data_IF_394776806465
#
_entry.id   IF_394776806465
#
_cell.length_a   1.000
_cell.length_b   1.000
_cell.length_c   1.000
_cell.angle_alpha   90.00
_cell.angle_beta   90.00
_cell.angle_gamma   90.00
#
_symmetry.space_group_name_H-M   'P 1'
#
loop_
_entity.id
_entity.type
_entity.pdbx_description
1 polymer ?
#
# COMPACT_ATOMS: atom_id res chain seq x y z
N UNK A 1 -1.59 -9.95 12.81
CA UNK A 1 -0.52 -10.05 11.77
C UNK A 1 0.12 -12.00 12.00
N UNK A 2 0.85 -11.98 12.95
CA UNK A 2 1.73 -13.04 13.28
C UNK A 2 0.54 -14.66 13.39
N UNK A 3 -0.40 -14.06 14.29
CA UNK A 3 -1.39 -15.10 14.83
C UNK A 3 -1.92 -15.49 13.61
N UNK A 4 -3.08 -14.86 12.74
CA UNK A 4 -3.60 -14.89 11.18
C UNK A 4 -2.70 -15.43 9.96
N UNK A 5 -1.40 -15.49 10.39
CA UNK A 5 -0.27 -16.10 9.70
C UNK A 5 -0.04 -17.51 9.24
N UNK A 6 -0.29 -17.34 11.16
CA UNK A 6 0.70 -19.03 11.71
C UNK A 6 -0.90 -19.74 10.81
N UNK A 7 -2.09 -18.89 11.08
CA UNK A 7 -3.92 -19.90 11.25
C UNK A 7 -3.68 -20.02 10.01
N UNK A 8 -3.00 -19.22 8.99
CA UNK A 8 -3.50 -19.42 7.36
C UNK A 8 -2.56 -20.85 6.76
N UNK A 9 -1.60 -21.38 7.51
CA UNK A 9 -0.99 -22.68 7.19
C UNK A 9 -1.28 -23.76 7.45
N UNK A 10 -2.79 -23.31 8.25
CA UNK A 10 -3.49 -24.45 8.30
C UNK A 10 -4.90 -24.21 7.82
N UNK A 11 -5.11 -24.07 6.77
CA UNK A 11 -6.37 -22.71 6.02
C UNK A 11 -7.53 -22.60 7.47
N UNK A 12 -7.11 -21.89 8.27
CA UNK A 12 -8.34 -20.95 8.55
C UNK A 12 -7.59 -19.65 8.29
N UNK A 13 -8.93 -19.36 8.27
CA UNK A 13 -9.03 -17.88 8.20
C UNK A 13 -9.53 -17.05 9.34
N UNK A 14 -9.09 -16.64 10.15
CA UNK A 14 -9.81 -15.79 11.13
C UNK A 14 -9.78 -14.36 10.82
N UNK A 15 -10.77 -13.88 11.06
CA UNK A 15 -11.55 -12.47 11.29
C UNK A 15 -10.66 -11.54 12.25
N UNK A 16 -9.71 -10.49 11.71
CA UNK A 16 -9.02 -9.82 12.33
C UNK A 16 -9.62 -8.37 12.35
N UNK A 17 -10.14 -7.99 14.02
CA UNK A 17 -10.62 -6.72 13.88
C UNK A 17 -9.60 -5.45 13.60
N UNK A 18 -8.37 -5.96 14.10
CA UNK A 18 -7.43 -4.64 13.17
C UNK A 18 -7.11 -4.54 12.17
N UNK A 19 -7.27 -5.92 11.21
CA UNK A 19 -7.23 -5.74 9.76
C UNK A 19 -5.86 -5.61 9.42
N UNK A 20 -5.79 -5.00 8.18
CA UNK A 20 -4.33 -4.74 7.60
C UNK A 20 -4.14 -3.00 6.62
N UNK A 21 -3.14 -3.01 6.92
CA UNK A 21 -2.74 -1.19 6.76
C UNK A 21 -2.69 -1.43 5.05
N UNK A 22 -3.38 -0.59 4.06
CA UNK A 22 -3.67 0.29 2.98
C UNK A 22 -2.73 0.03 1.94
N UNK A 23 -1.71 0.69 2.80
CA UNK A 23 -0.20 0.42 2.01
C UNK A 23 0.36 -0.71 2.17
N UNK A 24 -0.09 -2.03 3.00
CA UNK A 24 0.20 -3.33 2.97
C UNK A 24 -0.67 -4.33 2.00
N UNK A 25 -1.72 -3.74 1.64
CA UNK A 25 -2.50 -4.62 0.70
C UNK A 25 -2.03 -4.29 -0.58
N UNK A 26 -2.95 -5.07 -1.73
CA UNK A 26 -2.84 -5.32 -3.05
C UNK A 26 -3.17 -3.97 -3.84
N UNK A 27 -3.97 -3.30 -3.32
CA UNK A 27 -4.55 -1.86 -4.19
C UNK A 27 -3.42 -0.53 -3.58
N UNK A 28 -3.20 -0.76 -2.20
CA UNK A 28 -1.95 0.26 -1.83
C UNK A 28 -0.75 -0.27 -2.15
N UNK A 29 -0.53 -0.79 -2.43
CA UNK A 29 1.08 -1.76 -3.28
C UNK A 29 1.13 -0.98 -4.87
N UNK A 30 0.02 -1.39 -5.76
CA UNK A 30 -0.35 -0.77 -6.79
C UNK A 30 -0.40 1.03 -6.85
N UNK A 31 -0.83 1.58 -6.04
CA UNK A 31 -0.90 3.00 -5.78
C UNK A 31 0.38 3.29 -5.30
N UNK A 32 1.24 2.79 -4.69
CA UNK A 32 2.42 3.06 -4.38
C UNK A 32 3.53 2.71 -5.10
N UNK A 33 3.27 1.69 -6.09
CA UNK A 33 4.70 1.57 -7.08
C UNK A 33 4.30 2.72 -8.57
N UNK A 34 3.11 2.75 -8.76
CA UNK A 34 2.57 3.52 -9.89
C UNK A 34 3.21 5.08 -9.25
N UNK A 35 2.58 5.80 -8.29
CA UNK A 35 3.41 6.93 -7.74
C UNK A 35 4.65 7.14 -7.91
N UNK A 36 5.67 5.98 -6.95
CA UNK A 36 6.83 5.70 -7.12
C UNK A 36 7.33 5.87 -8.93
N UNK A 37 6.81 5.15 -9.91
CA UNK A 37 7.09 5.86 -10.92
C UNK A 37 6.96 6.80 -11.61
N UNK A 38 5.73 7.54 -10.82
CA UNK A 38 5.70 8.83 -11.79
C UNK A 38 6.67 9.97 -10.84
N UNK A 39 7.28 9.82 -9.57
CA UNK A 39 8.54 10.65 -8.89
C UNK A 39 9.22 10.68 -9.80
N UNK A 40 9.30 9.37 -9.84
CA UNK A 40 11.24 8.88 -10.80
C UNK A 40 10.98 9.55 -12.11
N UNK A 41 9.76 9.36 -13.24
CA UNK A 41 9.82 10.12 -14.24
C UNK A 41 9.64 11.32 -14.43
N UNK A 42 9.18 12.54 -13.40
CA UNK A 42 9.25 14.14 -13.33
C UNK A 42 10.31 13.80 -12.52
N UNK A 43 11.30 13.01 -11.96
CA UNK A 43 12.41 14.08 -11.60
C UNK A 43 13.51 12.91 -12.67
N UNK A 44 13.56 12.64 -13.86
CA UNK A 44 14.11 12.01 -15.38
C UNK A 44 15.08 11.21 -14.74
N UNK A 45 14.90 10.07 -13.57
CA UNK A 45 16.12 9.21 -13.01
C UNK A 45 15.87 8.11 -13.88
N UNK A 46 16.57 8.11 -14.78
CA UNK A 46 16.70 6.86 -15.47
C UNK A 46 17.42 5.84 -15.11
N UNK A 47 18.08 5.58 -14.21
CA UNK A 47 18.65 4.43 -13.94
C UNK A 47 17.21 3.36 -12.58
N UNK A 48 16.42 4.50 -12.54
CA UNK A 48 15.27 4.07 -11.27
C UNK A 48 14.26 3.85 -11.69
N UNK A 49 13.91 4.43 -13.19
CA UNK A 49 12.65 4.27 -14.22
C UNK A 49 12.70 2.39 -14.39
N UNK A 50 13.77 1.68 -15.00
CA UNK A 50 13.56 0.24 -15.41
C UNK A 50 13.26 -0.65 -14.42
N UNK A 51 13.44 -0.65 -13.06
CA UNK A 51 13.33 -1.40 -12.15
C UNK A 51 11.69 -1.53 -11.55
N UNK A 52 11.26 -0.07 -11.56
CA UNK A 52 10.19 0.82 -11.62
C UNK A 52 8.95 0.00 -12.40
N UNK A 53 8.91 0.18 -13.56
CA UNK A 53 8.13 -0.50 -14.42
C UNK A 53 8.22 -1.52 -15.11
N UNK A 54 9.16 -2.88 -14.36
CA UNK A 54 8.96 -4.10 -14.05
C UNK A 54 8.76 -4.32 -13.09
N UNK A 55 8.14 -3.66 -12.01
CA UNK A 55 7.32 -3.84 -10.13
C UNK A 55 6.26 -3.53 -10.70
N UNK A 56 6.46 -2.51 -11.29
CA UNK A 56 4.30 -2.17 -11.96
C UNK A 56 3.57 -3.57 -12.35
N UNK A 57 4.53 -3.46 -13.94
CA UNK A 57 4.11 -4.92 -14.51
C UNK A 57 4.02 -5.69 -14.46
N UNK A 58 4.91 -6.11 -13.28
CA UNK A 58 4.65 -7.26 -12.78
C UNK A 58 3.04 -7.67 -11.59
N UNK A 59 2.84 -6.51 -10.94
CA UNK A 59 1.39 -6.51 -10.36
C UNK A 59 0.36 -7.29 -11.03
N UNK A 60 -0.48 -8.09 -9.85
CA UNK A 60 -1.43 -8.64 -10.47
C UNK A 60 -2.60 -7.82 -11.43
N UNK A 61 -2.48 -6.40 -10.54
CA UNK A 61 -3.92 -5.34 -10.78
C UNK A 61 -3.59 -4.37 -12.16
N UNK A 62 -2.62 -5.17 -12.77
CA UNK A 62 -1.72 -4.25 -14.20
C UNK A 62 -2.85 -4.70 -15.40
N UNK A 63 -3.62 -4.94 -16.25
CA UNK A 63 -3.92 -4.83 -17.15
C UNK A 63 -3.99 -3.91 -18.30
N UNK A 64 -3.59 -2.47 -18.23
CA UNK A 64 -3.42 -1.93 -19.50
C UNK A 64 -4.27 -1.97 -20.44
N UNK A 65 -5.15 -2.67 -20.44
CA UNK A 65 -6.47 -2.84 -21.57
C UNK A 65 -6.11 -4.29 -22.54
N UNK A 66 -5.27 -4.96 -22.10
CA UNK A 66 -4.61 -5.98 -22.66
C UNK A 66 -5.24 -7.55 -21.71
N UNK A 67 -5.27 -8.67 -22.20
CA UNK A 67 -5.00 -9.55 -21.48
C UNK A 67 -4.05 -9.65 -20.96
N UNK A 68 -3.89 -10.33 -19.27
CA UNK A 68 -2.77 -10.96 -18.63
C UNK A 68 -1.56 -11.81 -19.35
N UNK A 69 -2.03 -12.35 -20.02
CA UNK A 69 -1.08 -13.03 -20.55
C UNK A 69 -0.13 -12.32 -21.45
N UNK A 70 -0.81 -11.29 -22.27
CA UNK A 70 0.17 -10.24 -23.36
C UNK A 70 0.77 -9.32 -21.89
N UNK A 71 0.57 -8.61 -21.33
CA UNK A 71 1.10 -7.66 -20.31
C UNK A 71 2.02 -8.95 -19.69
N UNK A 72 2.18 -10.01 -19.44
CA UNK A 72 3.26 -10.18 -18.99
C UNK A 72 3.96 -10.77 -19.75
N UNK A 73 3.94 -10.87 -21.23
CA UNK A 73 4.52 -11.32 -22.36
C UNK A 73 5.41 -10.11 -22.77
N UNK A 74 4.59 -9.06 -22.92
CA UNK A 74 5.70 -7.00 -23.47
C UNK A 74 6.28 -7.20 -22.34
N UNK A 75 5.83 -7.68 -20.99
CA UNK A 75 6.95 -6.88 -19.71
C UNK A 75 8.00 -8.26 -19.75
N UNK A 76 7.91 -9.22 -19.87
CA UNK A 76 9.32 -9.90 -20.31
C UNK A 76 9.74 -9.33 -21.55
N UNK A 77 9.18 -9.08 -22.56
CA UNK A 77 9.93 -8.67 -23.85
C UNK A 77 10.88 -6.99 -23.87
N UNK A 78 10.22 -6.21 -22.61
CA UNK A 78 10.58 -5.15 -22.24
C UNK A 78 12.18 -5.29 -21.22
N UNK A 79 11.93 -6.16 -20.51
CA UNK A 79 13.05 -6.66 -19.28
C UNK A 79 14.06 -7.14 -20.66
N UNK A 80 14.06 -7.98 -20.93
CA UNK A 80 14.94 -9.01 -22.17
C UNK A 80 14.95 -8.13 -23.08
N UNK A 81 14.37 -7.45 -24.09
CA UNK A 81 15.11 -6.73 -25.15
C UNK A 81 15.65 -5.40 -24.65
N UNK A 82 15.22 -4.43 -23.53
CA UNK A 82 15.85 -3.09 -23.64
C UNK A 82 16.17 -3.19 -22.39
N UNK A 83 15.87 -3.78 -20.96
CA UNK A 83 16.32 -2.96 -19.85
C UNK A 83 17.53 -3.94 -19.36
N UNK A 84 17.45 -4.80 -19.35
CA UNK A 84 18.58 -5.39 -19.27
C UNK A 84 20.33 -5.30 -19.88
N UNK A 85 20.37 -3.52 -20.60
CA UNK A 85 21.60 -3.03 -20.93
C UNK A 85 21.85 -1.38 -20.38
N UNK A 86 22.22 -0.93 -21.10
CA UNK A 86 22.55 0.20 -20.53
C UNK A 86 21.64 0.87 -20.53
N UNK A 87 21.01 2.21 -19.43
CA UNK A 87 20.16 2.31 -18.77
C UNK A 87 19.29 3.73 -19.66
N UNK A 88 18.12 3.56 -20.24
CA UNK A 88 17.22 4.55 -21.01
C UNK A 88 17.57 5.60 -20.57
N UNK A 89 17.11 7.04 -21.24
CA UNK A 89 17.51 8.07 -20.56
C UNK A 89 15.75 8.08 -20.14
N UNK A 90 15.78 8.64 -18.93
CA UNK A 90 14.23 8.71 -18.57
C UNK A 90 12.97 9.44 -18.56
N UNK A 91 12.79 8.40 -19.22
CA UNK A 91 11.23 9.62 -19.81
C UNK A 91 10.73 8.12 -20.58
N UNK A 92 8.96 7.87 -21.03
CA UNK A 92 8.59 7.11 -21.90
C UNK A 92 9.15 7.42 -23.29
N UNK A 93 9.99 8.72 -23.68
CA UNK A 93 10.31 8.41 -24.84
C UNK A 93 11.40 7.97 -24.67
N UNK A 94 12.10 8.54 -24.00
CA UNK A 94 13.29 7.80 -23.67
C UNK A 94 13.36 6.26 -23.67
N UNK A 95 12.50 5.31 -23.06
CA UNK A 95 12.43 4.22 -23.54
C UNK A 95 11.77 3.19 -24.56
N UNK A 96 11.21 4.68 -25.06
CA UNK A 96 10.42 4.36 -26.86
C UNK A 96 11.32 4.37 -27.79
N UNK A 97 12.66 4.95 -27.83
CA UNK A 97 13.66 5.29 -28.39
C UNK A 97 15.01 3.83 -28.27
N UNK A 98 14.86 3.89 -26.64
CA UNK A 98 15.93 2.53 -26.67
C UNK A 98 14.91 1.15 -27.14
N UNK A 99 13.92 1.16 -27.00
CA UNK A 99 13.02 0.17 -27.45
C UNK A 99 13.61 -0.09 -29.35
N UNK A 100 13.16 0.89 -29.80
CA UNK A 100 13.29 1.18 -31.65
C UNK A 100 14.82 0.55 -31.61
N UNK A 101 16.08 1.60 -31.06
CA UNK A 101 16.89 0.95 -31.18
C UNK A 101 17.55 -0.35 -30.58
N UNK A 102 17.07 -0.78 -29.74
CA UNK A 102 17.67 -2.29 -29.36
C UNK A 102 16.49 -3.30 -30.55
N UNK A 103 15.52 -3.20 -31.16
CA UNK A 103 15.22 -3.92 -32.46
C UNK A 103 15.73 -3.96 -33.32
N UNK A 104 16.46 -2.33 -34.17
CA UNK A 104 16.70 -2.21 -34.88
C UNK A 104 18.38 -3.25 -35.16
N UNK A 105 18.55 -3.31 -34.16
CA UNK A 105 20.03 -3.84 -33.71
C UNK A 105 20.58 -5.14 -34.32
N UNK A 106 21.83 -5.17 -35.06
CA UNK A 106 22.05 -6.60 -35.82
C UNK A 106 21.84 -7.43 -35.35
N UNK A 107 21.57 -8.62 -35.30
CA UNK A 107 21.48 -9.80 -34.31
C UNK A 107 23.25 -10.31 -33.95
N UNK A 108 23.99 -10.38 -34.65
CA UNK A 108 25.14 -10.88 -34.69
C UNK A 108 26.28 -10.58 -32.91
N UNK A 109 25.95 -9.61 -32.12
CA UNK A 109 26.28 -8.92 -30.89
C UNK A 109 25.09 -9.10 -29.76
N UNK A 110 23.99 -9.71 -30.39
CA UNK A 110 22.97 -9.62 -29.48
C UNK A 110 22.73 -11.13 -28.55
N UNK A 111 22.50 -11.09 -27.09
CA UNK A 111 22.62 -12.12 -26.43
C UNK A 111 21.35 -13.29 -27.01
N UNK A 112 21.35 -14.93 -26.45
CA UNK A 112 20.33 -15.38 -26.80
C UNK A 112 19.28 -15.51 -26.50
N UNK A 113 18.93 -14.80 -25.83
CA UNK A 113 17.82 -14.67 -24.89
C UNK A 113 16.56 -13.32 -25.87
N UNK A 114 17.56 -12.15 -26.14
CA UNK A 114 17.32 -11.58 -27.31
C UNK A 114 16.79 -11.56 -28.26
N UNK A 115 17.62 -12.83 -29.15
CA UNK A 115 17.70 -13.33 -30.44
C UNK A 115 16.44 -14.26 -30.57
N UNK A 116 15.28 -14.71 -29.08
CA UNK A 116 14.54 -15.61 -29.55
C UNK A 116 12.96 -14.63 -29.14
N UNK A 117 13.00 -13.38 -29.04
CA UNK A 117 11.61 -12.33 -29.07
C UNK A 117 11.47 -12.19 -30.65
N UNK A 118 10.04 -12.76 -30.67
CA UNK A 118 9.02 -12.75 -31.72
C UNK A 118 9.11 -11.41 -31.69
N UNK A 119 8.03 -10.97 -33.04
CA UNK A 119 7.64 -9.57 -33.48
C UNK A 119 6.53 -9.12 -32.89
N UNK A 120 6.04 -10.18 -32.58
CA UNK A 120 4.81 -10.04 -31.58
C UNK A 120 4.75 -9.97 -30.05
N UNK A 121 6.25 -9.99 -29.96
CA UNK A 121 6.74 -9.56 -28.53
C UNK A 121 7.38 -8.09 -28.01
N UNK A 122 7.98 -7.93 -29.52
CA UNK A 122 8.51 -6.29 -29.86
C UNK A 122 7.13 -5.93 -29.84
N UNK A 123 6.04 -5.81 -30.29
CA UNK A 123 5.02 -4.73 -30.31
C UNK A 123 4.31 -5.04 -29.20
N UNK A 124 3.85 -6.25 -28.49
CA UNK A 124 3.57 -6.13 -27.06
C UNK A 124 4.59 -5.36 -26.38
N UNK A 125 5.61 -5.30 -26.36
CA UNK A 125 6.72 -3.97 -25.26
C UNK A 125 6.30 -2.85 -25.94
N UNK A 126 5.70 -2.23 -27.19
CA UNK A 126 5.81 -1.15 -27.47
C UNK A 126 4.69 -0.40 -27.53
N UNK A 127 3.63 -1.72 -27.07
CA UNK A 127 2.05 -0.81 -27.08
C UNK A 127 1.68 -0.82 -25.90
N UNK A 128 2.40 -1.82 -24.72
CA UNK A 128 2.84 -1.67 -22.98
C UNK A 128 3.22 0.05 -22.68
N UNK A 129 4.26 0.34 -23.19
CA UNK A 129 4.95 1.69 -23.38
C UNK A 129 4.41 3.07 -23.49
N UNK A 130 3.32 2.83 -24.95
CA UNK A 130 2.11 3.49 -25.18
C UNK A 130 1.08 3.84 -24.29
N UNK A 131 0.97 2.60 -23.93
CA UNK A 131 -0.27 2.59 -22.72
C UNK A 131 0.51 3.21 -21.54
N UNK A 132 1.21 2.67 -21.05
CA UNK A 132 1.91 3.33 -20.05
C UNK A 132 1.98 5.08 -19.87
N UNK A 133 2.92 5.57 -21.08
CA UNK A 133 2.63 7.02 -21.32
C UNK A 133 1.29 7.93 -21.44
N UNK A 134 0.03 7.09 -21.88
CA UNK A 134 -1.04 7.91 -21.82
C UNK A 134 -1.08 7.80 -20.28
N UNK A 135 -1.53 6.63 -19.83
CA UNK A 135 -2.33 6.76 -18.26
C UNK A 135 -1.50 7.17 -17.31
N UNK A 136 0.19 7.83 -17.54
CA UNK A 136 0.53 8.49 -16.62
C UNK A 136 0.49 10.22 -17.24
N UNK A 137 0.53 10.54 -18.41
CA UNK A 137 0.21 11.77 -19.06
C UNK A 137 -0.14 12.71 -18.26
N UNK A 138 -1.54 12.73 -17.69
CA UNK A 138 -2.61 13.65 -17.42
C UNK A 138 -1.49 14.16 -15.79
N UNK A 139 -1.32 13.26 -14.84
CA UNK A 139 -0.41 13.42 -13.78
C UNK A 139 1.11 14.26 -14.27
N UNK A 140 1.54 13.69 -15.00
CA UNK A 140 3.30 14.24 -15.27
C UNK A 140 2.98 15.49 -16.08
N UNK A 141 2.12 15.21 -17.21
CA UNK A 141 1.68 17.14 -17.14
C UNK A 141 1.59 17.99 -15.92
N UNK A 142 0.70 17.76 -15.26
CA UNK A 142 0.39 18.60 -14.28
C UNK A 142 1.35 18.69 -13.73
N UNK A 143 2.23 17.85 -13.38
CA UNK A 143 3.85 17.88 -12.77
C UNK A 143 4.59 19.18 -13.14
N UNK A 144 5.03 19.14 -14.70
CA UNK A 144 5.87 19.89 -15.30
C UNK A 144 4.96 21.69 -15.21
N UNK A 145 3.71 21.58 -15.30
CA UNK A 145 3.08 22.87 -15.20
C UNK A 145 3.40 23.53 -14.41
N UNK A 146 3.04 22.77 -12.73
CA UNK A 146 3.24 23.40 -11.55
C UNK A 146 5.35 23.60 -11.24
N UNK A 147 5.93 23.47 -11.98
CA UNK A 147 7.42 23.66 -11.79
C UNK A 147 7.59 24.71 -13.00
N UNK A 148 7.10 24.51 -13.80
CA UNK A 148 7.14 25.73 -14.83
C UNK A 148 6.85 27.22 -14.61
N UNK A 149 5.81 27.06 -13.30
CA UNK A 149 5.06 28.64 -13.38
C UNK A 149 5.04 28.74 -11.85
N UNK A 150 5.19 30.22 -10.87
CA UNK A 150 5.36 30.54 -9.80
C UNK A 150 3.80 29.71 -9.31
N UNK A 151 2.96 28.76 -9.50
CA UNK A 151 1.58 28.19 -9.00
C UNK A 151 1.85 27.07 -7.77
N UNK A 152 1.53 27.21 -6.93
CA UNK A 152 1.45 25.77 -5.59
C UNK A 152 0.95 25.22 -7.01
N UNK A 153 2.03 23.99 -6.14
CA UNK A 153 1.31 22.59 -6.38
C UNK A 153 0.30 21.77 -5.36
N UNK A 154 -0.95 21.26 -6.05
CA UNK A 154 -2.00 21.06 -5.08
C UNK A 154 -1.60 19.24 -4.91
N UNK A 155 -1.88 18.93 -3.78
CA UNK A 155 -1.44 17.36 -3.69
C UNK A 155 -2.74 17.14 -4.12
N UNK A 156 -3.53 17.24 -3.35
CA UNK A 156 -5.29 17.14 -3.66
C UNK A 156 -5.68 16.73 -5.16
N UNK A 157 -5.27 17.70 -5.70
CA UNK A 157 -5.66 17.54 -7.52
C UNK A 157 -4.56 16.41 -8.21
N UNK A 158 -3.18 16.00 -7.33
CA UNK A 158 -2.10 14.88 -8.02
C UNK A 158 -2.94 13.49 -7.52
N UNK A 159 -3.63 13.56 -6.67
CA UNK A 159 -4.44 12.26 -5.77
C UNK A 159 -5.60 12.65 -6.94
N UNK A 160 -6.51 13.04 -7.11
CA UNK A 160 -7.28 12.87 -8.03
C UNK A 160 -7.00 12.57 -9.31
N UNK A 161 -5.73 13.15 -9.84
CA UNK A 161 -4.96 12.80 -11.65
C UNK A 161 -4.50 11.15 -11.05
N UNK A 162 -4.10 10.62 -10.06
CA UNK A 162 -3.70 9.66 -9.88
C UNK A 162 -4.49 8.29 -9.54
N UNK A 163 -5.82 8.60 -9.51
CA UNK A 163 -6.90 7.95 -9.19
C UNK A 163 -7.44 7.62 -10.82
N UNK A 164 -7.28 8.27 -11.54
CA UNK A 164 -7.40 8.27 -12.93
C UNK A 164 -6.03 7.25 -13.64
N UNK A 165 -4.88 7.43 -12.99
CA UNK A 165 -3.37 6.18 -13.75
C UNK A 165 -3.79 5.30 -12.84
N UNK A 166 -4.45 4.97 -11.60
CA UNK A 166 -4.97 3.62 -11.37
C UNK A 166 -5.34 3.15 -11.86
N UNK A 167 -7.15 3.80 -12.67
CA UNK A 167 -8.37 2.82 -12.93
C UNK A 167 -7.81 2.69 -14.71
N UNK A 168 -6.83 3.71 -15.55
CA UNK A 168 -6.29 3.19 -16.82
C UNK A 168 -5.04 1.70 -16.60
N UNK A 169 -4.24 2.18 -15.42
CA UNK A 169 -3.66 0.80 -15.09
C UNK A 169 -4.40 -0.16 -14.95
N UNK A 170 -5.59 -0.74 -13.97
CA UNK A 170 -6.67 -1.54 -13.97
C UNK A 170 -7.71 -2.13 -15.18
N UNK A 171 -7.25 -1.36 -16.00
CA UNK A 171 -8.19 -1.61 -17.38
C UNK A 171 -7.74 -2.61 -18.24
N UNK A 172 -8.52 -3.88 -18.25
CA UNK A 172 -8.63 -4.85 -19.19
C UNK A 172 -8.43 -6.06 -18.05
N UNK A 173 -8.40 -6.01 -17.22
CA UNK A 173 -8.78 -7.47 -15.69
C UNK A 173 -9.98 -7.57 -16.58
N UNK A 174 -9.98 -9.04 -17.24
CA UNK A 174 -11.69 -9.41 -17.18
C UNK A 174 -12.32 -9.62 -15.91
N UNK A 175 -13.57 -9.27 -16.38
CA UNK A 175 -14.28 -9.04 -15.26
C UNK A 175 -14.66 -10.80 -14.49
N UNK A 176 -13.70 -11.61 -14.40
CA UNK A 176 -14.02 -12.91 -13.84
C UNK A 176 -13.03 -13.79 -13.28
N UNK A 177 -13.43 -14.34 -12.35
CA UNK A 177 -12.62 -15.22 -11.47
C UNK A 177 -11.95 -15.12 -10.72
N UNK A 178 -10.65 -14.45 -10.78
CA UNK A 178 -9.78 -14.06 -9.48
C UNK A 178 -9.95 -12.76 -8.76
N UNK A 179 -10.72 -12.02 -9.11
CA UNK A 179 -11.24 -10.70 -7.74
C UNK A 179 -12.12 -11.23 -7.17
N UNK A 180 -12.04 -12.18 -6.87
CA UNK A 180 -13.07 -12.68 -5.39
C UNK A 180 -12.60 -11.64 -4.10
N UNK A 181 -13.12 -10.70 -3.79
CA UNK A 181 -13.23 -10.13 -2.37
C UNK A 181 -12.00 -9.58 -1.95
N UNK A 182 -11.20 -8.83 -2.74
CA UNK A 182 -9.97 -7.76 -2.47
C UNK A 182 -10.93 -6.32 -1.71
N UNK A 183 -11.20 -6.56 -0.22
CA UNK A 183 -11.92 -5.00 -0.17
C UNK A 183 -10.47 -3.99 0.04
N UNK A 184 -9.26 -4.23 -0.15
CA UNK A 184 -8.47 -3.09 -0.76
C UNK A 184 -8.65 -1.77 -1.73
N UNK A 185 -9.40 -2.59 -2.53
CA UNK A 185 -9.54 -1.71 -3.70
C UNK A 185 -10.90 -0.78 -3.22
N UNK A 186 -11.74 -0.90 -2.99
CA UNK A 186 -12.82 0.01 -2.11
C UNK A 186 -12.18 0.73 -0.81
N UNK A 187 -11.67 0.10 -0.35
CA UNK A 187 -10.85 1.60 0.71
C UNK A 187 -10.02 2.15 0.24
N UNK A 188 -9.22 1.79 -1.33
CA UNK A 188 -8.33 2.77 -1.95
C UNK A 188 -9.15 3.90 -2.76
N UNK A 189 -10.77 3.70 -3.03
CA UNK A 189 -11.20 4.09 -3.69
C UNK A 189 -11.64 5.23 -2.64
N UNK A 190 -11.97 4.61 -1.52
CA UNK A 190 -12.68 5.75 -0.32
C UNK A 190 -11.91 6.62 -0.42
N UNK A 191 -10.59 6.38 0.18
CA UNK A 191 -9.70 7.17 0.33
C UNK A 191 -9.34 8.25 -0.45
N UNK A 192 -9.22 8.04 -2.22
CA UNK A 192 -9.32 9.14 -3.20
C UNK A 192 -11.22 9.48 -3.29
N UNK A 193 -11.68 9.48 -2.67
CA UNK A 193 -13.09 9.63 -2.69
C UNK A 193 -13.56 10.84 -1.97
N UNK A 194 -12.69 10.34 -0.59
CA UNK A 194 -12.66 12.00 0.72
C UNK A 194 -11.86 12.92 -0.01
N UNK A 195 -10.60 12.85 -0.87
CA UNK A 195 -10.00 13.92 -1.41
C UNK A 195 -10.56 14.79 -3.00
N UNK A 196 -10.92 13.86 -3.55
CA UNK A 196 -11.71 14.56 -4.45
C UNK A 196 -13.47 15.57 -3.76
N UNK A 197 -13.90 14.71 -2.72
CA UNK A 197 -14.93 15.61 -1.87
C UNK A 197 -14.57 17.34 -1.12
N UNK A 198 -12.98 16.94 -0.86
CA UNK A 198 -12.33 18.29 -0.19
C UNK A 198 -12.45 19.05 -1.39
N UNK A 199 -12.24 19.34 -2.63
CA UNK A 199 -12.08 20.26 -3.50
C UNK A 199 -13.40 20.64 -4.03
N UNK A 200 -14.55 20.03 -4.05
CA UNK A 200 -16.16 20.01 -4.20
C UNK A 200 -17.01 21.34 -3.01
N UNK A 201 -15.75 21.70 -1.97
CA UNK A 201 -16.72 22.92 -1.20
C UNK A 201 -15.99 24.12 -1.47
N UNK A 202 -14.77 24.26 -2.54
CA UNK A 202 -14.36 25.11 -2.75
C UNK A 202 -14.52 25.64 -3.52
N UNK A 203 -15.42 26.70 -4.11
CA UNK A 203 -16.62 27.32 -4.81
C UNK A 203 -15.24 28.50 -5.63
N UNK A 204 -13.79 28.35 -5.19
CA UNK A 204 -12.77 29.53 -5.91
C UNK A 204 -12.01 28.56 -6.49
N UNK A 205 -12.27 28.54 -7.90
CA UNK A 205 -11.01 28.47 -8.61
C UNK A 205 -9.55 27.96 -8.68
N UNK A 206 -9.36 29.00 -7.73
CA UNK A 206 -7.99 28.71 -7.37
C UNK A 206 -7.76 28.93 -5.91
N UNK A 207 -8.35 28.26 -5.16
CA UNK A 207 -7.82 27.68 -3.77
C UNK A 207 -7.21 26.54 -3.94
N UNK A 208 -6.03 26.61 -3.43
CA UNK A 208 -5.23 25.46 -3.37
C UNK A 208 -5.52 24.21 -2.44
N UNK A 209 -6.12 23.33 -1.98
CA UNK A 209 -6.89 22.54 -1.14
C UNK A 209 -5.55 22.00 -0.01
N UNK A 210 -4.53 21.58 -0.84
CA UNK A 210 -3.14 21.55 0.17
C UNK A 210 -2.30 22.05 -0.53
N UNK A 211 -1.03 22.93 0.01
CA UNK A 211 -0.07 23.38 -1.07
C UNK A 211 1.22 22.44 -0.76
N UNK A 212 2.22 21.72 -1.74
CA UNK A 212 3.31 21.00 -1.01
C UNK A 212 4.29 20.66 -2.89
N UNK A 213 4.73 20.33 -2.82
CA UNK A 213 5.68 19.71 -4.12
C UNK A 213 5.17 18.23 -4.65
N UNK A 214 5.35 17.93 -5.96
CA UNK A 214 5.44 16.84 -6.86
C UNK A 214 6.34 15.93 -6.27
N UNK A 215 7.42 16.56 -5.44
CA UNK A 215 8.44 15.19 -4.64
C UNK A 215 7.53 14.44 -3.21
N UNK A 216 7.35 15.66 -3.20
CA UNK A 216 6.17 15.26 -1.97
C UNK A 216 5.24 14.29 -1.58
N UNK A 217 4.98 13.78 -2.82
CA UNK A 217 3.40 13.50 -3.04
C UNK A 217 3.47 11.97 -2.77
N UNK A 218 4.58 11.33 -3.05
CA UNK A 218 4.64 9.82 -2.59
C UNK A 218 4.90 9.81 -0.88
N UNK A 219 4.91 10.40 -0.37
CA UNK A 219 5.51 10.58 1.10
C UNK A 219 4.08 10.87 1.76
N UNK A 220 3.50 12.09 1.12
CA UNK A 220 2.00 12.30 1.07
C UNK A 220 0.85 11.18 1.27
N UNK A 221 1.10 9.97 -0.15
CA UNK A 221 0.17 9.49 -0.04
C UNK A 221 0.35 7.97 0.44
N UNK A 222 1.58 7.71 1.05
CA UNK A 222 2.58 6.31 1.81
C UNK A 222 1.77 6.39 3.18
N UNK A 223 2.12 7.47 4.04
CA UNK A 223 1.18 7.90 5.10
C UNK A 223 0.07 8.14 5.18
N UNK A 224 -1.03 8.39 4.16
CA UNK A 224 -2.04 8.06 4.46
C UNK A 224 -2.58 7.27 4.03
N UNK A 225 -2.02 6.35 3.41
CA UNK A 225 -2.39 4.91 3.14
C UNK A 225 -1.87 3.85 4.76
N UNK A 226 -1.12 4.47 5.25
CA UNK A 226 -0.77 3.97 6.83
C UNK A 226 -1.34 3.91 7.73
N UNK A 227 -2.40 4.52 7.89
CA UNK A 227 -3.33 4.86 8.61
C UNK A 227 -4.62 4.45 8.04
N UNK A 228 -5.16 3.90 7.08
CA UNK A 228 -5.87 3.22 6.52
C UNK A 228 -5.82 1.73 6.72
N UNK A 229 -6.82 1.13 7.53
CA UNK A 229 -6.95 0.01 7.87
C UNK A 229 -8.47 -0.80 6.62
N UNK A 230 -7.66 -1.72 5.78
CA UNK A 230 -8.45 -2.62 5.05
C UNK A 230 -8.92 -3.71 5.97
N UNK A 231 -10.36 -3.57 6.08
CA UNK A 231 -10.86 -4.88 6.64
C UNK A 231 -10.47 -6.20 6.47
N UNK A 232 -10.47 -7.37 6.83
CA UNK A 232 -10.29 -8.64 6.29
C UNK A 232 -10.54 -9.28 5.16
N UNK A 233 -9.92 -8.79 4.07
CA UNK A 233 -9.96 -9.25 2.96
C UNK A 233 -9.37 -10.76 2.51
N UNK A 234 -9.80 -11.78 2.17
CA UNK A 234 -10.35 -12.86 2.12
C UNK A 234 -11.55 -13.90 2.02
N UNK A 235 -11.61 -14.91 2.24
CA UNK A 235 -12.38 -15.86 1.84
C UNK A 235 -13.12 -15.36 3.60
N UNK A 236 -14.33 -16.18 3.36
CA UNK A 236 -15.15 -15.69 4.37
C UNK A 236 -14.71 -16.37 5.73
N UNK A 237 -15.07 -15.47 7.10
CA UNK A 237 -13.84 -15.77 7.84
C UNK A 237 -14.15 -17.21 8.87
N UNK A 238 -13.90 -17.86 9.02
CA UNK A 238 -14.48 -19.18 9.71
C UNK A 238 -15.18 -18.42 11.42
N UNK A 239 -16.69 -18.82 11.68
CA UNK A 239 -17.54 -18.35 12.31
C UNK A 239 -17.56 -18.47 13.58
N UNK A 240 -16.72 -19.48 14.37
CA UNK A 240 -16.29 -19.18 15.50
C UNK A 240 -15.33 -18.91 16.07
N UNK A 241 -14.15 -18.17 14.80
CA UNK A 241 -12.94 -17.48 15.53
C UNK A 241 -12.99 -16.39 15.13
N UNK A 242 -12.78 -15.62 16.06
CA UNK A 242 -12.75 -13.67 15.65
C UNK A 242 -11.16 -13.50 16.51
N UNK A 243 -10.46 -12.59 16.00
CA UNK A 243 -8.79 -12.27 17.14
C UNK A 243 -9.74 -10.70 17.02
N UNK A 244 -9.89 -9.99 18.05
CA UNK A 244 -10.21 -9.16 18.58
C UNK A 244 -9.48 -7.78 19.40
N UNK A 245 -9.02 -7.13 19.28
CA UNK A 245 -8.50 -5.94 19.98
C UNK A 245 -9.23 -6.06 21.43
N UNK A 246 -8.97 -5.49 22.82
CA UNK A 246 -9.44 -5.30 24.54
C UNK A 246 -10.61 -4.64 23.94
N UNK A 247 -10.93 -3.82 23.09
CA UNK A 247 -12.30 -3.03 22.94
C UNK A 247 -13.10 -3.83 22.11
N UNK A 248 -12.88 -4.30 21.05
CA UNK A 248 -13.12 -4.95 20.42
C UNK A 248 -14.40 -6.76 21.34
N UNK A 249 -13.26 -6.83 22.06
CA UNK A 249 -13.59 -8.20 22.71
C UNK A 249 -14.93 -8.22 24.00
N UNK A 250 -15.19 -6.98 24.21
CA UNK A 250 -15.63 -6.18 24.77
C UNK A 250 -17.36 -6.29 24.85
N UNK A 251 -17.92 -6.29 23.15
CA UNK A 251 -18.88 -6.21 22.43
C UNK A 251 -19.25 -7.41 22.30
N UNK A 252 -18.99 -8.52 22.33
CA UNK A 252 -19.43 -9.40 22.19
C UNK A 252 -19.24 -10.32 23.63
N UNK A 253 -20.12 -11.89 23.46
CA UNK A 253 -19.48 -12.74 24.47
C UNK A 253 -19.22 -14.17 24.07
N UNK A 254 -18.10 -14.48 24.63
CA UNK A 254 -17.31 -15.93 24.08
C UNK A 254 -17.37 -16.81 25.45
N UNK A 255 -17.38 -18.09 24.61
CA UNK A 255 -17.57 -19.39 25.66
C UNK A 255 -16.04 -19.84 25.85
N UNK A 256 -14.93 -19.70 24.84
CA UNK A 256 -13.60 -19.41 25.17
C UNK A 256 -13.03 -18.12 24.68
N UNK A 257 -11.78 -17.71 25.95
CA UNK A 257 -10.75 -16.55 25.61
C UNK A 257 -9.75 -16.79 25.45
N UNK A 258 -8.46 -16.38 24.25
CA UNK A 258 -6.99 -16.49 24.35
C UNK A 258 -6.49 -15.46 24.82
N UNK A 259 -6.41 -14.92 25.92
CA UNK A 259 -5.48 -13.58 26.36
C UNK A 259 -3.83 -14.00 26.04
N UNK A 260 -3.72 -13.15 24.70
CA UNK A 260 -2.15 -13.44 24.21
C UNK A 260 -1.28 -11.82 24.64
N UNK A 261 0.15 -12.48 24.35
CA UNK A 261 0.80 -11.23 24.66
C UNK A 261 1.05 -10.72 25.79
N UNK A 262 1.01 -11.53 26.95
CA UNK A 262 1.26 -10.88 28.42
C UNK A 262 2.52 -10.94 28.95
N UNK A 263 3.08 -9.91 28.10
CA UNK A 263 4.81 -9.70 28.42
C UNK A 263 4.95 -7.96 28.26
N UNK A 264 5.83 -7.93 29.65
CA UNK A 264 6.03 -6.64 30.00
C UNK A 264 6.61 -5.99 28.62
N UNK A 265 5.45 -4.42 28.75
CA UNK A 265 5.64 -3.09 28.34
C UNK A 265 4.80 -3.85 26.95
N UNK A 266 3.72 -4.70 26.55
CA UNK A 266 2.73 -5.29 25.40
C UNK A 266 1.58 -5.11 26.39
N UNK A 267 1.64 -5.52 26.72
CA UNK A 267 0.01 -5.67 28.23
C UNK A 267 0.59 -5.99 29.59
N UNK A 268 0.45 -5.28 30.26
CA UNK A 268 0.11 -3.45 29.67
C UNK A 268 1.18 -3.12 28.90
N UNK A 269 0.63 -2.05 28.07
CA UNK A 269 1.47 -1.22 27.13
C UNK A 269 2.68 0.11 27.71
N UNK A 270 3.39 0.49 27.15
CA UNK A 270 4.20 1.47 27.67
C UNK A 270 3.21 2.39 27.80
N UNK A 271 3.49 3.64 28.93
CA UNK A 271 2.65 4.91 28.96
C UNK A 271 3.85 5.53 28.74
N UNK A 272 3.72 5.85 27.22
CA UNK A 272 4.31 7.52 26.66
C UNK A 272 4.21 8.90 27.28
N UNK A 273 5.12 9.65 27.32
CA UNK A 273 4.69 11.05 27.62
C UNK A 273 4.54 11.72 26.06
N UNK A 274 3.49 12.92 25.92
CA UNK A 274 3.12 13.35 24.91
C UNK A 274 4.17 14.18 24.28
N UNK A 275 4.17 14.66 23.21
CA UNK A 275 5.59 15.12 22.38
C UNK A 275 5.19 16.41 22.71
N UNK A 276 3.83 17.01 22.64
CA UNK A 276 3.32 18.22 22.97
C UNK A 276 3.06 18.46 24.10
N UNK A 277 2.18 17.88 24.89
CA UNK A 277 1.74 18.11 26.82
C UNK A 277 2.30 16.86 27.57
N UNK A 278 3.70 17.70 28.09
CA UNK A 278 3.98 17.16 29.31
C UNK A 278 2.84 16.77 30.39
N UNK A 279 3.06 15.65 31.54
CA UNK A 279 1.97 15.22 32.42
C UNK A 279 1.21 16.60 32.95
N UNK A 280 2.28 17.57 33.70
CA UNK A 280 1.75 18.79 34.19
C UNK A 280 0.94 19.52 33.59
N UNK A 281 1.45 19.65 32.45
CA UNK A 281 0.36 20.45 31.09
C UNK A 281 -0.67 20.02 31.12
N UNK A 282 -1.20 18.96 31.09
CA UNK A 282 -2.31 17.51 30.45
C UNK A 282 -3.14 18.01 32.00
N UNK A 283 -2.77 17.59 32.87
CA UNK A 283 -3.45 18.12 34.25
C UNK A 283 -3.94 19.20 34.63
N UNK A 284 -3.19 20.53 34.04
CA UNK A 284 -3.58 21.28 34.01
C UNK A 284 -4.96 22.15 32.68
N UNK A 285 -4.44 21.36 32.21
CA UNK A 285 -6.38 21.03 30.84
C UNK A 285 -7.00 20.27 31.05
N UNK A 286 -7.22 19.42 32.01
CA UNK A 286 -8.19 18.59 32.86
C UNK A 286 -8.06 17.50 31.85
N UNK A 287 -6.96 17.00 31.20
CA UNK A 287 -6.94 15.72 30.38
C UNK A 287 -6.47 15.02 31.45
N UNK A 288 -6.83 13.52 31.22
CA UNK A 288 -6.46 12.26 31.71
C UNK A 288 -5.38 11.88 32.16
N UNK A 289 -4.39 11.49 33.23
CA UNK A 289 -3.48 10.96 32.89
C UNK A 289 -2.98 9.87 32.43
N UNK A 290 -1.53 9.76 31.57
CA UNK A 290 -1.13 8.50 30.81
C UNK A 290 -1.51 7.73 31.23
N UNK A 291 -1.45 7.02 32.59
CA UNK A 291 -1.12 5.91 34.00
C UNK A 291 -3.21 5.38 33.37
N UNK A 292 -4.24 5.98 33.24
CA UNK A 292 -5.27 6.00 33.17
C UNK A 292 -5.22 4.44 31.84
N UNK A 293 -4.26 4.51 30.92
CA UNK A 293 -4.60 3.38 29.80
C UNK A 293 -3.92 2.53 30.53
N UNK A 294 -3.21 1.90 31.24
CA UNK A 294 -2.61 1.55 32.68
C UNK A 294 -4.14 0.35 33.19
N UNK A 295 -4.65 1.37 34.10
CA UNK A 295 -6.60 1.17 34.54
C UNK A 295 -7.34 0.50 33.60
N UNK A 296 -7.48 0.96 32.12
CA UNK A 296 -8.07 0.58 31.00
C UNK A 296 -8.05 -1.00 30.82
N UNK A 297 -6.40 -1.07 30.92
CA UNK A 297 -5.68 -2.43 30.07
C UNK A 297 -5.97 -3.78 31.58
N UNK A 298 -6.06 -3.38 32.57
CA UNK A 298 -6.17 -4.02 33.86
C UNK A 298 -7.36 -4.03 33.95
N UNK A 299 -8.50 -3.41 33.42
CA UNK A 299 -10.01 -3.45 33.33
C UNK A 299 -10.11 -4.78 32.13
N UNK A 300 -9.76 -4.70 31.27
CA UNK A 300 -9.56 -5.98 29.92
C UNK A 300 -9.32 -7.39 30.09
N UNK A 301 -7.82 -7.39 31.08
CA UNK A 301 -7.51 -7.97 31.56
C UNK A 301 -8.19 -8.90 31.97
N UNK A 302 -9.18 -8.43 33.18
CA UNK A 302 -10.45 -8.34 34.15
C UNK A 302 -10.90 -9.41 33.88
N UNK A 303 -12.00 -8.50 32.95
CA UNK A 303 -13.18 -8.52 31.91
C UNK A 303 -12.77 -9.78 31.22
N UNK A 304 -11.58 -10.43 30.14
CA UNK A 304 -11.29 -11.22 29.43
C UNK A 304 -11.08 -12.65 30.36
N UNK A 305 -10.43 -12.31 31.58
CA UNK A 305 -10.77 -13.86 32.97
C UNK A 305 -11.91 -13.80 32.94
N UNK A 306 -13.34 -13.05 33.34
CA UNK A 306 -14.20 -13.46 33.84
C UNK A 306 -14.84 -14.13 32.61
N UNK A 307 -14.60 -14.82 31.22
CA UNK A 307 -14.81 -15.79 30.85
C UNK A 307 -14.73 -16.89 31.49
N UNK A 308 -15.67 -17.78 30.91
CA UNK A 308 -15.88 -19.33 31.52
C UNK A 308 -14.45 -20.88 31.18
N UNK A 309 -14.27 -20.00 30.53
CA UNK A 309 -12.58 -20.85 29.93
C UNK A 309 -11.62 -19.60 28.86
N UNK A 310 -10.93 -19.66 29.77
CA UNK A 310 -10.10 -18.19 29.42
C UNK A 310 -8.18 -19.31 29.81
N UNK A 311 -7.64 -18.62 28.38
CA UNK A 311 -6.44 -19.46 27.98
C UNK A 311 -5.30 -17.68 28.51
N UNK A 312 -4.79 -18.30 29.20
CA UNK A 312 -3.44 -16.96 29.14
C UNK A 312 -2.22 -17.64 28.21
N UNK A 313 -1.63 -16.45 27.74
CA UNK A 313 -0.17 -16.85 26.78
C UNK A 313 0.60 -15.80 27.00
N UNK A 314 1.79 -16.21 26.61
CA UNK A 314 2.64 -15.30 26.88
C UNK A 314 4.09 -15.97 26.12
N UNK A 315 5.12 -14.70 25.43
CA UNK A 315 6.40 -15.07 24.59
C UNK A 315 7.42 -15.51 25.38
N UNK A 316 8.40 -16.35 25.34
CA UNK A 316 9.36 -16.56 26.49
C UNK A 316 10.42 -15.78 25.67
N UNK A 317 10.32 -15.74 24.16
CA UNK A 317 11.58 -14.83 23.37
C UNK A 317 10.50 -14.06 22.27
N UNK A 318 10.78 -12.78 22.21
CA UNK A 318 10.17 -12.30 20.66
C UNK A 318 12.07 -11.49 20.42
N UNK A 319 12.32 -11.58 19.05
CA UNK A 319 12.70 -10.90 17.56
C UNK A 319 14.25 -11.56 18.16
N UNK A 320 14.30 -12.76 18.86
CA UNK A 320 15.74 -13.65 19.24
C UNK A 320 15.72 -13.23 20.81
N UNK A 321 15.07 -12.11 21.63
CA UNK A 321 15.12 -11.48 22.84
C UNK A 321 14.66 -12.20 23.92
N UNK A 322 14.81 -12.58 25.06
CA UNK A 322 14.16 -13.10 25.98
C UNK A 322 13.10 -11.73 26.68
N UNK A 323 12.19 -12.08 26.87
CA UNK A 323 10.77 -11.38 27.25
C UNK A 323 10.12 -11.52 29.05
N UNK A 324 10.06 -10.25 29.77
CA UNK A 324 9.53 -10.29 30.91
C UNK A 324 8.39 -10.40 30.97
N UNK A 325 7.54 -11.48 32.00
CA UNK A 325 6.09 -11.49 32.17
C UNK A 325 5.78 -10.55 32.83
N UNK A 326 4.47 -10.04 32.27
CA UNK A 326 3.40 -9.05 32.39
C UNK A 326 3.78 -8.78 33.74
N UNK A 327 3.97 -8.05 34.49
CA UNK A 327 3.16 -7.51 36.17
C UNK A 327 1.70 -8.22 36.44
N UNK A 328 0.38 -8.52 35.30
CA UNK A 328 -0.44 -9.14 35.78
C UNK A 328 -0.49 -10.39 36.06
N UNK A 329 0.44 -11.16 35.66
CA UNK A 329 0.69 -12.95 35.92
C UNK A 329 1.19 -12.66 37.25
N UNK A 330 1.58 -11.43 38.19
CA UNK A 330 1.97 -11.43 39.71
C UNK A 330 1.65 -11.45 40.34
#
# INVERSE_FOLDING_TARGET
MRVAAELARWDIVAEDSAGSTLSRSSAGRLARLSAELAVDLHAEQGDAIPPRIIALLAHPLVGLGLPRGDVVRGAAALEIGVLRGPAPAGSFQGLKDALAAQRAAPHRHQPRAKQRLSDLDWALAASILDRLEWAFSPLLNFAKVSDAGDSRFDLVLAVRLHGMVLKLLQSGIGNKDEAAVDKSQDCLDDLFDEFRNLVGHTDDRHSIALPGNFDDYLAFLTTLAADRTVPCAGPAPHPRLSILDPLGSRLMHYDRVVLAGLDEGVWPGKTTTDAFLNRPMRERVGLNPPERQLGQAAHDFVQGMSCRDAVITRAAKREGSPTVPSRFLQ
#
